data_IF_869225850136
#
_entry.id   IF_869225850136
#
_cell.length_a   1.000
_cell.length_b   1.000
_cell.length_c   1.000
_cell.angle_alpha   90.00
_cell.angle_beta   90.00
_cell.angle_gamma   90.00
#
_symmetry.space_group_name_H-M   'P 1'
#
loop_
_entity.id
_entity.type
_entity.pdbx_description
1 polymer ?
#
# COMPACT_ATOMS: atom_id res chain seq x y z
N UNK A 1 -31.19 -25.19 7.48
CA UNK A 1 -29.89 -25.67 7.00
C UNK A 1 -28.98 -24.29 7.01
N UNK A 2 -28.23 -24.65 8.55
CA UNK A 2 -27.25 -23.14 9.01
C UNK A 2 -25.87 -23.19 8.31
N UNK A 3 -25.91 -21.93 7.44
CA UNK A 3 -24.25 -21.36 7.08
C UNK A 3 -22.43 -22.09 7.56
N UNK A 4 -22.83 -23.21 6.68
CA UNK A 4 -21.73 -23.76 6.81
C UNK A 4 -20.33 -23.03 5.77
N UNK A 5 -21.06 -22.45 4.80
CA UNK A 5 -20.20 -21.47 4.04
C UNK A 5 -19.01 -20.02 4.51
N UNK A 6 -20.35 -19.60 5.68
CA UNK A 6 -19.54 -18.17 6.15
C UNK A 6 -18.64 -18.59 6.76
N UNK A 7 -18.24 -19.57 7.84
CA UNK A 7 -17.48 -19.88 8.20
C UNK A 7 -15.64 -20.35 7.76
N UNK A 8 -15.75 -21.14 6.46
CA UNK A 8 -14.99 -20.62 5.43
C UNK A 8 -13.97 -19.60 5.22
N UNK A 9 -14.96 -18.27 5.43
CA UNK A 9 -14.59 -16.93 5.10
C UNK A 9 -13.85 -16.50 5.63
N UNK A 10 -13.84 -17.28 7.43
CA UNK A 10 -13.30 -16.60 8.47
C UNK A 10 -11.38 -17.64 8.58
N UNK A 11 -11.38 -18.20 7.45
CA UNK A 11 -10.08 -19.37 7.76
C UNK A 11 -9.30 -18.66 6.64
N UNK A 12 -9.76 -17.67 5.41
CA UNK A 12 -8.91 -17.39 4.70
C UNK A 12 -8.21 -15.81 4.63
N UNK A 13 -7.39 -15.16 5.95
CA UNK A 13 -6.93 -13.93 5.86
C UNK A 13 -5.86 -14.20 4.85
N UNK A 14 -6.16 -14.22 3.44
CA UNK A 14 -5.23 -14.23 2.48
C UNK A 14 -5.22 -12.65 2.18
N UNK A 15 -5.18 -12.32 2.49
CA UNK A 15 -4.78 -10.55 2.74
C UNK A 15 -3.17 -10.06 2.21
N UNK A 16 -2.24 -10.77 2.53
CA UNK A 16 -1.00 -10.27 1.91
C UNK A 16 -0.60 -10.61 0.40
N UNK A 17 -1.11 -9.60 -0.33
CA UNK A 17 -1.30 -9.41 -1.38
C UNK A 17 0.01 -8.85 -2.17
N UNK A 18 1.19 -8.71 -2.89
CA UNK A 18 2.56 -7.89 -3.10
C UNK A 18 1.83 -7.53 -4.65
N UNK A 19 1.73 -5.81 -4.60
CA UNK A 19 1.49 -5.47 -5.61
C UNK A 19 2.59 -5.13 -6.47
N UNK A 20 2.48 -5.48 -7.83
CA UNK A 20 3.68 -5.51 -9.11
C UNK A 20 4.23 -4.49 -9.06
N UNK A 21 5.86 -3.64 -9.54
CA UNK A 21 6.06 -2.47 -9.63
C UNK A 21 5.54 -2.11 -10.99
N UNK A 22 5.41 -3.09 -12.17
CA UNK A 22 4.53 -2.46 -13.33
C UNK A 22 3.27 -1.92 -12.46
N UNK A 23 2.66 -2.19 -12.03
CA UNK A 23 0.78 -1.80 -11.69
C UNK A 23 1.27 -0.36 -11.22
N UNK A 24 2.21 -0.35 -9.92
CA UNK A 24 2.81 1.22 -9.55
C UNK A 24 3.12 1.96 -10.10
N UNK A 25 4.19 1.43 -11.19
CA UNK A 25 4.55 2.95 -12.20
C UNK A 25 3.29 3.68 -13.40
N UNK A 26 2.43 2.06 -13.18
CA UNK A 26 0.75 2.82 -14.40
C UNK A 26 0.44 3.86 -13.68
N UNK A 27 0.24 3.28 -12.26
CA UNK A 27 -0.89 4.81 -11.87
C UNK A 27 -0.05 6.04 -11.15
N UNK A 28 1.43 5.43 -10.24
CA UNK A 28 1.89 6.77 -9.63
C UNK A 28 2.76 7.53 -11.00
N UNK A 29 2.92 7.46 -12.09
CA UNK A 29 3.14 8.22 -13.36
C UNK A 29 2.53 9.48 -13.21
N UNK A 30 0.93 8.91 -13.20
CA UNK A 30 0.20 10.80 -12.75
C UNK A 30 0.41 11.71 -12.02
N UNK A 31 1.10 10.86 -10.63
CA UNK A 31 0.88 11.68 -9.43
C UNK A 31 2.41 13.03 -9.12
N UNK A 32 3.35 12.60 -9.93
CA UNK A 32 4.52 12.97 -10.30
C UNK A 32 4.61 14.14 -9.23
N UNK A 33 4.32 15.23 -9.76
CA UNK A 33 4.40 16.74 -9.57
C UNK A 33 3.63 16.53 -8.07
N UNK A 34 2.84 15.52 -7.37
CA UNK A 34 2.89 15.83 -5.49
C UNK A 34 3.77 15.27 -5.08
N UNK A 35 4.78 14.86 -5.44
CA UNK A 35 5.97 13.98 -4.44
C UNK A 35 6.85 14.92 -4.36
N UNK A 36 6.74 15.89 -4.70
CA UNK A 36 8.20 16.94 -4.58
C UNK A 36 8.22 17.89 -3.28
N UNK A 37 9.11 17.81 -2.69
CA UNK A 37 9.26 18.15 -0.98
C UNK A 37 8.42 17.30 -0.06
N UNK A 38 7.73 16.04 -0.53
CA UNK A 38 7.61 15.50 0.81
C UNK A 38 7.79 14.02 1.28
N UNK A 39 7.28 14.05 2.48
CA UNK A 39 7.33 12.71 3.19
C UNK A 39 6.44 11.76 2.47
N UNK A 40 6.66 10.61 2.36
CA UNK A 40 5.37 9.80 1.53
C UNK A 40 6.08 8.29 2.76
N UNK A 41 4.31 7.65 3.52
CA UNK A 41 4.34 6.29 3.92
C UNK A 41 3.93 5.70 3.56
N UNK A 42 4.57 4.31 3.13
CA UNK A 42 4.50 2.90 2.96
C UNK A 42 4.19 1.85 4.09
N UNK A 43 3.12 1.76 4.92
CA UNK A 43 2.76 1.30 6.43
C UNK A 43 2.21 -0.32 5.85
N UNK A 44 1.93 -0.76 5.30
CA UNK A 44 0.73 -1.99 4.95
C UNK A 44 1.79 -2.79 4.18
N UNK A 45 2.49 -2.81 3.52
CA UNK A 45 3.72 -3.73 3.29
C UNK A 45 5.10 -4.33 3.57
N UNK A 46 5.08 -5.71 3.43
CA UNK A 46 6.38 -6.02 4.16
C UNK A 46 7.69 -5.50 3.30
N UNK A 47 8.72 -4.48 4.06
CA UNK A 47 9.65 -3.80 3.44
C UNK A 47 10.56 -4.57 2.54
N UNK A 48 10.75 -5.90 3.08
CA UNK A 48 11.99 -6.78 2.45
C UNK A 48 11.48 -7.40 1.35
N UNK A 49 9.98 -7.09 0.75
CA UNK A 49 9.25 -7.15 -0.82
C UNK A 49 8.75 -6.51 -1.33
N UNK A 50 8.59 -5.08 -0.48
CA UNK A 50 7.61 -3.86 -0.94
C UNK A 50 8.28 -3.76 -2.34
N UNK A 51 7.42 -3.58 -3.65
CA UNK A 51 7.54 -2.67 -4.35
C UNK A 51 6.94 -1.41 -4.23
N UNK A 52 6.86 -1.17 -3.44
CA UNK A 52 6.48 0.69 -3.11
C UNK A 52 7.26 1.20 -2.65
N UNK A 53 8.42 0.30 -1.17
CA UNK A 53 9.44 0.97 -1.12
C UNK A 53 10.28 1.02 -2.55
N UNK A 54 10.61 0.26 -3.23
CA UNK A 54 11.83 -0.11 -4.41
C UNK A 54 10.98 1.00 -5.51
N UNK A 55 10.12 1.44 -5.71
CA UNK A 55 9.51 2.29 -6.67
C UNK A 55 10.03 3.67 -5.89
N UNK A 56 9.96 3.86 -4.84
CA UNK A 56 10.25 5.49 -4.31
C UNK A 56 11.42 5.58 -3.60
N UNK A 57 12.29 4.43 -3.22
CA UNK A 57 13.68 4.74 -3.26
C UNK A 57 14.51 4.82 -4.26
N UNK A 58 14.19 3.86 -5.24
CA UNK A 58 14.65 4.27 -6.57
C UNK A 58 14.40 5.43 -7.15
N UNK A 59 13.23 6.15 -7.17
CA UNK A 59 12.87 7.39 -7.80
C UNK A 59 12.98 8.45 -6.84
N UNK A 60 13.76 8.45 -5.71
CA UNK A 60 13.47 9.12 -4.65
C UNK A 60 13.70 10.72 -4.91
N UNK A 61 15.28 10.79 -5.56
CA UNK A 61 15.30 12.04 -6.40
C UNK A 61 15.41 12.95 -7.50
N UNK A 62 14.42 11.84 -8.21
CA UNK A 62 13.54 12.04 -9.32
C UNK A 62 12.38 12.63 -9.11
N UNK A 63 11.23 12.03 -7.71
CA UNK A 63 10.62 12.55 -7.44
C UNK A 63 10.83 14.05 -6.46
N UNK A 64 12.41 14.10 -6.32
CA UNK A 64 12.36 15.02 -5.67
C UNK A 64 11.60 14.84 -4.43
N UNK A 65 11.66 13.84 -3.14
CA UNK A 65 11.28 13.13 -2.24
C UNK A 65 12.00 13.95 -1.21
N UNK A 66 11.60 14.24 0.59
CA UNK A 66 12.09 14.55 1.05
C UNK A 66 12.47 13.58 2.12
N UNK A 67 11.79 12.61 2.22
CA UNK A 67 11.64 11.45 3.25
C UNK A 67 10.82 9.85 2.80
N UNK A 68 11.20 8.97 2.65
CA UNK A 68 10.65 7.54 2.75
C UNK A 68 11.06 6.84 4.03
N UNK A 69 9.32 7.06 4.57
CA UNK A 69 9.08 5.80 5.66
C UNK A 69 8.50 4.71 5.06
N UNK A 70 8.67 3.84 5.83
CA UNK A 70 8.05 2.56 5.72
C UNK A 70 7.88 1.23 6.48
N UNK A 71 6.91 0.89 7.11
CA UNK A 71 6.51 -0.19 8.57
C UNK A 71 6.83 -1.45 7.93
N UNK A 72 7.21 -2.59 8.77
CA UNK A 72 7.25 -3.69 8.55
C UNK A 72 6.48 -4.88 9.99
N UNK A 73 5.51 -4.91 9.49
CA UNK A 73 4.33 -6.01 10.27
C UNK A 73 5.27 -6.98 10.76
N UNK A 74 5.50 -7.48 11.76
CA UNK A 74 6.16 -8.71 12.18
C UNK A 74 5.36 -9.91 11.53
N UNK A 75 5.84 -10.36 10.59
CA UNK A 75 5.61 -11.62 10.04
C UNK A 75 5.84 -12.79 11.14
N UNK A 76 4.39 -13.93 11.39
CA UNK A 76 4.09 -14.67 12.56
C UNK A 76 4.35 -16.18 11.18
N UNK A 77 4.56 -15.77 9.99
CA UNK A 77 5.17 -17.38 9.01
C UNK A 77 6.30 -17.42 8.92
N UNK A 78 7.48 -18.77 9.72
CA UNK A 78 8.50 -19.08 10.26
C UNK A 78 10.08 -18.98 9.16
N UNK A 79 9.39 -18.94 8.23
CA UNK A 79 10.25 -19.36 6.67
C UNK A 79 9.82 -19.21 5.57
N UNK A 80 10.92 -18.14 5.05
CA UNK A 80 11.68 -18.83 4.12
C UNK A 80 12.86 -18.13 3.01
N UNK A 81 13.54 -16.72 3.63
CA UNK A 81 14.85 -16.29 2.94
C UNK A 81 15.37 -15.32 3.99
N UNK A 82 16.00 -15.44 5.21
CA UNK A 82 17.41 -14.87 5.80
C UNK A 82 17.78 -15.31 7.40
N UNK A 83 18.87 -15.34 7.68
CA UNK A 83 19.27 -16.13 8.99
C UNK A 83 19.78 -15.04 10.07
N UNK A 84 19.20 -14.05 9.89
CA UNK A 84 18.80 -12.91 10.95
C UNK A 84 17.49 -12.97 11.37
N UNK A 85 17.15 -13.61 12.83
CA UNK A 85 16.05 -13.39 12.83
C UNK A 85 16.03 -12.27 13.85
N UNK A 86 14.90 -11.35 13.64
CA UNK A 86 14.44 -10.50 14.45
C UNK A 86 13.09 -11.02 14.30
N UNK A 87 12.70 -11.29 15.78
CA UNK A 87 11.00 -10.90 16.31
C UNK A 87 10.28 -9.85 16.18
N UNK A 88 11.02 -8.85 16.08
CA UNK A 88 10.88 -7.36 16.30
C UNK A 88 10.20 -6.70 14.92
N UNK A 89 9.26 -6.38 14.96
CA UNK A 89 8.79 -5.40 13.63
C UNK A 89 9.64 -3.84 13.91
N UNK A 90 9.96 -3.77 12.56
CA UNK A 90 10.66 -2.53 12.26
C UNK A 90 10.28 -1.47 11.61
N UNK A 91 10.62 -0.26 11.20
CA UNK A 91 10.35 0.84 10.40
C UNK A 91 11.91 1.34 9.74
N UNK A 92 11.63 1.57 8.31
CA UNK A 92 13.01 2.12 7.56
C UNK A 92 12.51 3.43 6.97
N UNK A 93 13.90 3.82 7.34
CA UNK A 93 13.72 5.59 6.81
C UNK A 93 14.80 5.63 6.22
N UNK A 94 14.36 6.41 5.10
CA UNK A 94 15.34 7.08 3.46
C UNK A 94 14.86 8.38 3.84
N UNK A 95 16.34 8.92 3.52
CA UNK A 95 16.78 10.38 3.59
C UNK A 95 17.29 10.94 1.94
N UNK A 96 17.53 9.79 0.89
CA UNK A 96 18.08 10.22 -0.44
C UNK A 96 19.54 9.68 -0.60
N UNK A 97 20.20 9.96 -0.94
CA UNK A 97 21.61 9.19 -1.70
C UNK A 97 22.09 9.65 -0.92
N UNK A 98 23.54 9.64 -0.19
CA UNK A 98 24.18 9.89 0.24
C UNK A 98 26.15 9.52 -0.26
N UNK A 99 25.90 8.98 -1.06
CA UNK A 99 27.71 8.89 -2.07
C UNK A 99 26.98 8.96 -3.07
N UNK A 100 26.07 9.44 -4.09
CA UNK A 100 25.85 10.19 -5.14
C UNK A 100 25.96 8.86 -6.37
N UNK A 101 25.99 7.57 -5.78
CA UNK A 101 25.54 6.66 -7.14
C UNK A 101 23.91 6.25 -7.75
N UNK A 102 23.02 7.20 -6.73
CA UNK A 102 21.76 6.77 -7.18
C UNK A 102 21.13 5.79 -6.52
N UNK A 103 21.68 4.49 -6.06
CA UNK A 103 21.01 2.90 -5.63
C UNK A 103 21.24 3.35 -4.03
N UNK A 104 20.09 3.14 -3.82
CA UNK A 104 19.83 3.19 -2.39
C UNK A 104 20.68 1.43 -1.60
N UNK A 105 20.93 2.12 -0.41
CA UNK A 105 21.80 0.69 -0.22
C UNK A 105 21.32 0.82 1.76
N UNK A 106 22.11 -0.12 2.01
CA UNK A 106 21.84 -0.50 3.68
C UNK A 106 22.32 0.55 4.44
N UNK A 107 23.14 1.32 3.92
CA UNK A 107 24.01 2.18 4.70
C UNK A 107 23.35 3.59 4.64
N UNK A 108 22.20 3.50 3.81
CA UNK A 108 21.81 5.04 3.75
C UNK A 108 20.19 5.00 4.33
N UNK A 109 19.20 3.70 4.46
CA UNK A 109 18.73 2.85 4.93
C UNK A 109 18.89 2.58 6.64
N UNK A 110 18.30 4.01 6.84
CA UNK A 110 18.46 3.58 8.99
C UNK A 110 17.22 2.36 8.46
N UNK A 111 17.40 1.29 9.63
CA UNK A 111 16.45 0.31 10.12
C UNK A 111 16.16 0.67 11.76
N UNK A 112 14.49 1.03 12.22
CA UNK A 112 14.57 1.26 13.46
C UNK A 112 13.61 0.53 14.43
N UNK A 113 13.81 -0.48 15.44
CA UNK A 113 12.91 -1.17 15.84
C UNK A 113 11.68 -0.81 16.49
N UNK A 114 10.08 -1.32 16.11
CA UNK A 114 9.11 -0.66 16.62
C UNK A 114 8.97 -1.59 18.12
N UNK A 115 8.14 -1.02 18.78
CA UNK A 115 7.37 -1.84 20.20
C UNK A 115 6.91 -2.76 20.25
N UNK A 116 5.60 -2.73 18.75
CA UNK A 116 4.62 -3.20 18.72
C UNK A 116 5.19 -4.41 17.89
N UNK A 117 3.83 -4.36 17.04
CA UNK A 117 3.85 -5.59 15.92
C UNK A 117 3.95 -4.68 14.25
N UNK A 118 3.71 -3.45 14.38
CA UNK A 118 3.47 -2.90 13.18
C UNK A 118 2.34 -2.61 13.03
N UNK A 119 1.22 -2.30 13.49
CA UNK A 119 -0.45 -2.25 12.85
C UNK A 119 -0.44 -0.82 13.05
N UNK A 120 -0.87 -0.87 12.40
CA UNK A 120 -1.47 0.76 11.71
C UNK A 120 -2.14 1.50 12.77
N UNK A 121 -2.96 0.56 13.53
CA UNK A 121 -3.25 1.44 14.61
C UNK A 121 -2.42 1.88 15.94
N UNK A 122 -1.41 1.17 15.83
CA UNK A 122 -0.72 1.55 16.82
C UNK A 122 -0.23 2.85 17.53
N UNK A 123 0.32 2.98 18.36
CA UNK A 123 0.28 5.02 18.44
C UNK A 123 2.10 5.25 17.79
N UNK A 124 2.93 4.11 17.92
CA UNK A 124 4.09 4.94 17.25
C UNK A 124 4.01 4.21 15.36
N UNK A 125 2.73 3.44 14.86
CA UNK A 125 2.65 3.91 13.58
C UNK A 125 1.91 5.09 13.06
N UNK A 126 0.86 5.68 14.32
CA UNK A 126 0.40 6.69 14.31
C UNK A 126 1.18 7.83 13.85
N UNK A 127 2.52 7.80 14.70
CA UNK A 127 3.33 8.82 14.86
C UNK A 127 4.11 9.42 13.78
N UNK A 128 4.23 7.67 12.92
CA UNK A 128 4.76 7.79 11.85
C UNK A 128 4.00 8.53 10.79
N UNK A 129 2.78 8.26 11.13
CA UNK A 129 1.55 8.75 9.69
C UNK A 129 1.50 10.40 9.97
N UNK A 130 1.55 10.39 11.40
CA UNK A 130 1.66 12.41 11.38
C UNK A 130 3.02 12.93 10.62
N UNK A 131 4.08 12.48 10.77
CA UNK A 131 5.05 12.58 10.09
C UNK A 131 5.03 13.08 8.70
N UNK A 132 4.11 11.85 7.92
CA UNK A 132 4.27 11.79 6.44
C UNK A 132 2.78 12.73 6.30
N UNK A 133 3.65 13.34 4.43
CA UNK A 133 2.19 14.49 3.97
C UNK A 133 1.53 13.12 3.02
N UNK A 134 2.20 11.85 2.43
CA UNK A 134 1.38 11.28 1.33
C UNK A 134 1.11 9.70 2.04
N UNK A 135 0.47 8.86 1.82
CA UNK A 135 0.42 8.00 1.97
C UNK A 135 0.21 6.65 0.63
N UNK A 136 0.76 5.86 0.65
CA UNK A 136 0.95 5.13 -0.59
C UNK A 136 0.87 3.93 -0.38
N UNK A 137 0.41 2.80 -0.37
CA UNK A 137 0.07 1.41 -0.31
C UNK A 137 -0.69 0.32 -0.51
N UNK A 138 -0.74 -0.95 -0.62
CA UNK A 138 -1.91 -1.70 -0.48
C UNK A 138 -2.27 -1.91 0.53
N UNK A 139 -3.52 -1.58 1.53
CA UNK A 139 -3.89 -1.96 2.73
C UNK A 139 -4.62 -3.48 2.77
N UNK A 140 -4.76 -4.05 3.88
CA UNK A 140 -5.59 -5.19 3.69
C UNK A 140 -6.97 -4.60 3.66
N UNK A 141 -7.27 -5.27 2.59
CA UNK A 141 -9.12 -4.99 2.07
C UNK A 141 -9.93 -5.00 3.28
N UNK A 142 -10.04 -6.27 4.36
CA UNK A 142 -10.55 -6.16 5.48
C UNK A 142 -10.80 -4.90 6.18
N UNK A 143 -9.69 -4.62 6.29
CA UNK A 143 -9.43 -3.42 7.26
C UNK A 143 -9.79 -1.74 6.15
N UNK A 144 -9.81 -1.85 5.54
CA UNK A 144 -9.62 -1.15 4.38
C UNK A 144 -11.17 0.53 4.82
N UNK A 145 -12.02 0.13 5.27
CA UNK A 145 -13.20 1.13 6.08
C UNK A 145 -12.17 1.83 7.16
N UNK A 146 -11.55 1.02 8.03
CA UNK A 146 -11.25 1.40 9.21
C UNK A 146 -9.81 2.18 8.45
N UNK A 147 -9.02 1.81 8.16
CA UNK A 147 -7.97 2.66 7.19
C UNK A 147 -8.32 3.69 6.73
N UNK A 148 -8.81 4.07 5.81
CA UNK A 148 -9.61 5.37 5.04
C UNK A 148 -10.05 6.19 6.09
N UNK A 149 -11.10 5.93 6.91
CA UNK A 149 -11.52 6.34 8.45
C UNK A 149 -9.74 6.89 9.20
N UNK A 150 -9.09 6.57 9.22
CA UNK A 150 -7.59 7.12 10.13
C UNK A 150 -6.93 7.92 9.41
N UNK A 151 -6.87 7.76 7.88
CA UNK A 151 -6.12 9.06 6.73
C UNK A 151 -7.18 10.12 6.70
N UNK A 152 -8.79 9.66 6.53
CA UNK A 152 -9.23 11.38 6.59
C UNK A 152 -8.91 11.65 8.21
N UNK A 153 -9.08 11.24 8.96
CA UNK A 153 -8.75 11.55 10.21
C UNK A 153 -7.77 12.46 10.88
N UNK A 154 -6.18 12.02 10.26
CA UNK A 154 -4.74 12.54 10.20
C UNK A 154 -4.82 13.59 8.59
N UNK A 155 -5.98 13.93 8.26
CA UNK A 155 -6.09 14.69 7.03
C UNK A 155 -4.72 14.73 6.04
N UNK A 156 -4.71 13.13 5.98
CA UNK A 156 -3.72 12.93 4.91
C UNK A 156 -3.93 12.94 3.53
N UNK A 157 -2.93 13.15 2.63
CA UNK A 157 -3.53 12.93 0.91
C UNK A 157 -2.87 11.39 0.86
N UNK A 158 -3.20 10.62 -0.10
CA UNK A 158 -3.43 9.12 -0.28
C UNK A 158 -3.32 8.53 -1.69
N UNK A 159 -2.90 7.41 -2.00
CA UNK A 159 -2.90 6.68 -3.12
C UNK A 159 -3.00 5.38 -2.73
N UNK A 160 -4.35 4.76 -2.63
CA UNK A 160 -4.00 3.20 -1.67
C UNK A 160 -5.11 2.48 -2.73
N UNK A 161 -4.52 0.97 -2.78
CA UNK A 161 -5.66 -0.20 -3.29
C UNK A 161 -6.54 -0.43 -2.50
N UNK A 162 -7.72 -0.69 -3.26
CA UNK A 162 -8.54 -1.22 -2.71
C UNK A 162 -9.86 -2.13 -3.69
N UNK A 163 -10.74 -2.89 -3.21
CA UNK A 163 -11.60 -3.38 -3.77
C UNK A 163 -12.91 -2.11 -4.52
N UNK A 164 -13.45 -2.28 -5.71
CA UNK A 164 -14.49 -1.32 -6.09
C UNK A 164 -15.44 -1.12 -5.37
N UNK A 165 -15.98 -2.47 -4.45
CA UNK A 165 -17.13 -2.74 -3.82
C UNK A 165 -17.17 -1.40 -2.61
N UNK A 166 -15.59 -1.25 -2.16
CA UNK A 166 -15.73 -0.14 -1.29
C UNK A 166 -15.91 1.44 -1.80
N UNK A 167 -16.72 2.04 -2.93
CA UNK A 167 -17.51 2.93 -3.18
C UNK A 167 -18.59 2.70 -2.44
N UNK A 168 -19.39 1.72 -2.43
CA UNK A 168 -21.22 1.60 -1.89
C UNK A 168 -20.69 1.55 -0.52
N UNK A 169 -19.49 1.37 0.47
CA UNK A 169 -19.59 0.87 1.66
C UNK A 169 -20.06 2.27 2.26
N UNK A 170 -20.74 2.75 3.33
CA UNK A 170 -21.64 3.22 4.27
C UNK A 170 -20.46 4.59 4.49
N UNK A 171 -19.36 4.36 4.90
CA UNK A 171 -18.45 5.27 5.30
C UNK A 171 -17.65 5.74 4.26
N UNK A 172 -17.49 5.07 3.05
CA UNK A 172 -17.05 5.26 1.80
C UNK A 172 -17.78 6.57 1.17
N UNK A 173 -18.60 5.92 0.71
CA UNK A 173 -19.76 6.82 -0.25
C UNK A 173 -19.85 8.47 -0.20
N UNK A 174 -19.97 8.71 1.17
CA UNK A 174 -20.51 10.22 1.78
C UNK A 174 -18.71 10.81 1.23
N UNK A 175 -17.83 10.03 1.91
CA UNK A 175 -16.70 11.01 1.31
C UNK A 175 -16.06 11.21 -0.24
N UNK A 176 -16.55 9.83 -1.18
CA UNK A 176 -16.92 10.42 -2.52
C UNK A 176 -17.88 11.57 -2.99
N UNK A 177 -19.40 11.55 -2.28
CA UNK A 177 -20.14 12.59 -2.52
C UNK A 177 -19.55 14.07 -2.08
N UNK A 178 -19.11 14.30 -1.08
CA UNK A 178 -18.19 15.66 -0.24
C UNK A 178 -16.92 15.55 -0.92
N UNK A 179 -16.51 15.42 -2.41
CA UNK A 179 -15.50 15.70 -3.05
C UNK A 179 -14.05 15.17 -2.36
N UNK A 180 -14.03 14.26 -1.30
CA UNK A 180 -12.73 13.69 -0.16
C UNK A 180 -12.06 13.05 -0.70
N UNK A 181 -12.54 11.43 -1.30
CA UNK A 181 -12.05 10.50 -1.99
C UNK A 181 -12.83 10.54 -3.20
N UNK A 182 -11.76 10.33 -4.23
CA UNK A 182 -12.63 9.80 -5.67
C UNK A 182 -11.34 8.51 -6.03
N UNK A 183 -11.28 7.54 -7.09
CA UNK A 183 -10.89 6.51 -8.13
C UNK A 183 -9.53 7.33 -8.44
N UNK A 184 -8.47 6.61 -8.51
CA UNK A 184 -7.39 7.10 -9.51
C UNK A 184 -7.70 6.61 -10.75
N UNK A 185 -6.40 6.56 -11.67
CA UNK A 185 -6.18 5.40 -13.28
C UNK A 185 -6.84 4.42 -13.38
N UNK A 186 -6.52 3.73 -12.23
CA UNK A 186 -7.35 1.96 -11.78
C UNK A 186 -6.35 0.98 -12.61
N UNK A 187 -6.90 -0.09 -12.91
CA UNK A 187 -5.91 -1.44 -13.42
C UNK A 187 -6.28 -1.59 -14.38
N UNK A 188 -5.63 -1.94 -15.23
CA UNK A 188 -6.43 -2.02 -16.91
C UNK A 188 -7.16 -3.50 -16.79
N UNK A 189 -8.53 -3.36 -17.22
CA UNK A 189 -9.62 -4.15 -17.26
C UNK A 189 -10.24 -4.69 -16.01
N UNK A 190 -9.86 -3.84 -15.27
CA UNK A 190 -10.46 -3.49 -13.56
C UNK A 190 -10.13 -4.63 -12.63
N UNK A 191 -8.96 -5.50 -13.08
CA UNK A 191 -8.21 -6.41 -12.64
C UNK A 191 -6.57 -6.43 -12.08
N UNK A 192 -6.33 -6.96 -11.24
CA UNK A 192 -4.90 -6.92 -11.00
C UNK A 192 -4.34 -7.87 -10.25
N UNK A 193 -2.93 -8.45 -10.63
CA UNK A 193 -2.21 -9.59 -10.57
C UNK A 193 -1.40 -9.54 -8.97
N UNK A 194 -1.70 -9.94 -8.22
CA UNK A 194 -1.31 -9.69 -7.19
C UNK A 194 0.15 -10.60 -6.40
N UNK A 195 1.38 -10.84 -6.34
CA UNK A 195 2.11 -11.84 -5.95
C UNK A 195 1.41 -12.51 -4.63
N UNK A 196 1.70 -13.40 -4.56
CA UNK A 196 0.90 -14.58 -3.43
C UNK A 196 1.50 -15.78 -3.39
N UNK A 197 1.59 -16.58 -2.18
CA UNK A 197 1.80 -18.17 -2.27
C UNK A 197 0.63 -19.11 -2.18
N UNK A 198 -0.55 -18.24 -2.32
CA UNK A 198 -1.97 -18.74 -2.24
C UNK A 198 -2.05 -19.16 -3.86
N UNK A 199 -3.01 -20.80 -3.65
CA UNK A 199 -3.71 -20.91 -5.62
C UNK A 199 -4.75 -19.78 -6.12
N UNK A 200 -4.54 -19.00 -7.17
CA UNK A 200 -5.40 -18.27 -7.60
C UNK A 200 -6.41 -19.34 -8.02
N UNK A 201 -7.84 -19.10 -7.21
CA UNK A 201 -9.29 -19.67 -7.92
C UNK A 201 -9.94 -18.55 -8.70
N UNK A 202 -9.20 -17.73 -9.06
CA UNK A 202 -10.54 -16.96 -10.61
C UNK A 202 -10.82 -17.65 -11.28
N UNK A 203 -11.97 -17.55 -11.47
CA UNK A 203 -12.68 -18.23 -12.54
C UNK A 203 -12.52 -17.78 -14.20
N UNK A 204 -11.60 -16.30 -14.58
CA UNK A 204 -11.07 -15.62 -15.07
C UNK A 204 -9.58 -15.95 -16.04
N UNK A 205 -9.72 -17.08 -16.92
CA UNK A 205 -8.81 -17.16 -17.64
C UNK A 205 -7.06 -16.24 -17.80
N UNK A 206 -7.07 -15.36 -17.52
CA UNK A 206 -5.71 -14.90 -17.17
C UNK A 206 -5.19 -14.87 -16.15
N UNK A 207 -4.07 -16.19 -15.43
CA UNK A 207 -3.85 -16.53 -14.65
C UNK A 207 -2.19 -16.64 -14.81
N UNK A 208 -1.39 -16.03 -13.67
CA UNK A 208 0.10 -15.64 -13.94
C UNK A 208 0.46 -16.73 -12.39
N UNK A 209 1.49 -17.35 -13.18
CA UNK A 209 2.12 -18.58 -12.44
C UNK A 209 2.75 -17.66 -10.77
N UNK A 210 2.38 -18.15 -9.82
CA UNK A 210 3.02 -17.25 -8.10
C UNK A 210 2.68 -16.00 -8.15
N UNK A 211 1.01 -15.66 -8.82
CA UNK A 211 0.51 -14.86 -8.80
C UNK A 211 -1.25 -15.28 -8.22
N UNK A 212 -2.05 -14.10 -7.86
CA UNK A 212 -3.48 -14.34 -7.68
C UNK A 212 -4.10 -13.07 -8.14
N UNK A 213 -5.11 -13.04 -9.03
CA UNK A 213 -6.00 -12.54 -10.05
C UNK A 213 -7.12 -11.98 -9.03
N UNK A 214 -7.29 -10.55 -9.02
CA UNK A 214 -8.19 -9.74 -7.99
C UNK A 214 -9.35 -9.26 -9.36
N UNK A 215 -10.26 -9.36 -9.16
CA UNK A 215 -11.68 -8.86 -10.24
C UNK A 215 -12.02 -7.83 -9.59
N UNK A 216 -11.90 -7.01 -9.98
CA UNK A 216 -12.59 -5.40 -9.36
C UNK A 216 -11.59 -4.44 -8.14
N UNK A 217 -10.63 -4.61 -8.37
CA UNK A 217 -9.62 -3.87 -7.88
C UNK A 217 -9.16 -2.61 -8.17
N UNK A 218 -9.01 -1.24 -7.57
CA UNK A 218 -8.95 -0.32 -8.30
C UNK A 218 -7.99 0.95 -7.09
N UNK A 219 -7.57 1.54 -7.90
CA UNK A 219 -6.69 2.97 -6.85
C UNK A 219 -7.81 3.84 -6.42
N UNK A 220 -7.72 3.85 -5.19
CA UNK A 220 -8.55 5.35 -4.55
C UNK A 220 -7.98 6.14 -3.93
N UNK A 221 -7.66 7.57 -4.22
CA UNK A 221 -7.14 8.36 -3.53
C UNK A 221 -7.68 9.97 -3.39
N UNK A 222 -7.37 11.21 -2.59
CA UNK A 222 -7.80 11.82 -2.80
C UNK A 222 -6.57 13.47 -3.52
N UNK A 223 -5.80 12.81 -4.13
CA UNK A 223 -5.12 13.77 -5.06
C UNK A 223 -5.66 13.66 -6.02
N UNK A 224 -4.95 15.31 -6.82
CA UNK A 224 -5.78 15.60 -7.83
C UNK A 224 -5.28 15.27 -9.10
N UNK A 225 -6.10 15.09 -10.10
CA UNK A 225 -5.58 14.36 -11.59
C UNK A 225 -6.47 15.03 -12.79
N UNK A 226 -5.45 15.52 -13.30
CA UNK A 226 -6.50 16.42 -14.82
C UNK A 226 -7.29 14.92 -15.28
N UNK A 227 -7.24 13.75 -14.95
CA UNK A 227 -8.24 12.60 -15.06
C UNK A 227 -9.70 12.78 -14.58
N UNK A 228 -9.71 13.36 -12.73
CA UNK A 228 -10.53 13.75 -12.68
C UNK A 228 -11.64 15.17 -13.01
N UNK A 229 -11.08 15.87 -13.97
CA UNK A 229 -11.79 16.78 -14.52
C UNK A 229 -11.74 16.48 -16.40
N UNK A 230 -11.62 15.34 -16.21
CA UNK A 230 -12.22 14.76 -17.69
C UNK A 230 -13.63 14.41 -17.66
N UNK A 231 -14.28 14.95 -18.73
CA UNK A 231 -16.07 15.11 -18.76
C UNK A 231 -16.64 15.81 -17.54
N UNK A 232 -16.16 16.79 -16.87
CA UNK A 232 -17.23 17.57 -16.24
C UNK A 232 -17.24 19.15 -17.55
#
# INVERSE_FOLDING_TARGET
MANKNLNKAKEAKKDEFYTRLEDINNELKHYREHFRGKTVLCNCDDPRVSNFFAYFAYNFEFLGLKKLITTCYKNQDMDLFSQNKSEQAVYLVYKGDKNGDHIPNADEIGVMPLKGDGDFRSQECIELLKEADIVVTNPPFSLFREYVAQLIEYDKKFLIIGHQNAIKYKEIFPLIQQNKLWLGYGFKGGAGHFISHYEDKATAGDHREGMIRVSGVTWFTNLETPKRHENI
#
